data_IF_668880512698
#
_entry.id   IF_668880512698
#
_cell.length_a   1.000
_cell.length_b   1.000
_cell.length_c   1.000
_cell.angle_alpha   90.00
_cell.angle_beta   90.00
_cell.angle_gamma   90.00
#
_symmetry.space_group_name_H-M   'P 1'
#
loop_
_entity.id
_entity.type
_entity.pdbx_description
1 polymer ?
#
# COMPACT_ATOMS: atom_id res chain seq x y z
N UNK A 1 20.21 40.78 36.21
CA UNK A 1 18.60 40.82 36.14
C UNK A 1 18.31 41.62 36.07
N UNK A 2 18.01 42.24 34.63
CA UNK A 2 17.19 42.99 33.87
C UNK A 2 16.84 42.56 32.56
N UNK A 3 17.66 41.30 32.31
CA UNK A 3 17.19 41.44 31.29
C UNK A 3 16.73 39.78 30.12
N UNK A 4 16.21 38.74 31.42
CA UNK A 4 15.80 37.78 31.41
C UNK A 4 14.18 37.32 31.64
N UNK A 5 13.61 39.28 31.71
CA UNK A 5 11.69 38.73 32.37
C UNK A 5 11.32 39.18 30.37
N UNK A 6 11.88 39.57 29.44
CA UNK A 6 11.07 40.50 28.70
C UNK A 6 11.19 39.31 27.20
N UNK A 7 11.77 37.27 27.87
CA UNK A 7 11.37 36.59 26.59
C UNK A 7 9.96 36.10 26.78
N UNK A 8 9.59 35.42 28.01
CA UNK A 8 8.18 34.97 28.04
C UNK A 8 7.01 36.04 28.19
N UNK A 9 7.07 37.03 27.73
CA UNK A 9 5.59 37.64 27.39
C UNK A 9 5.78 38.45 25.50
N UNK A 10 5.88 37.34 25.10
CA UNK A 10 5.59 37.66 23.54
C UNK A 10 5.01 35.90 22.62
N UNK A 11 4.38 35.37 23.48
CA UNK A 11 4.29 33.63 22.80
C UNK A 11 2.39 34.11 23.22
N UNK A 12 1.77 35.25 23.30
CA UNK A 12 0.37 35.00 23.59
C UNK A 12 -0.26 36.07 22.40
N UNK A 13 -1.11 36.00 21.52
CA UNK A 13 -2.11 36.58 20.33
C UNK A 13 -1.41 36.59 18.95
N UNK A 14 -1.90 35.79 18.43
CA UNK A 14 -2.73 35.91 17.12
C UNK A 14 -1.40 35.26 15.79
N UNK A 15 -2.01 34.62 15.45
CA UNK A 15 -1.22 34.12 13.97
C UNK A 15 -1.82 32.68 13.66
N UNK A 16 -3.05 32.31 12.38
CA UNK A 16 -2.71 31.34 11.67
C UNK A 16 -1.45 31.35 10.96
N UNK A 17 -0.59 30.25 10.52
CA UNK A 17 0.40 30.11 9.64
C UNK A 17 0.35 29.00 8.99
N UNK A 18 -0.05 29.01 7.13
CA UNK A 18 -0.67 28.30 6.06
C UNK A 18 0.90 27.97 5.73
N UNK A 19 0.89 26.50 5.88
CA UNK A 19 2.29 26.44 5.27
C UNK A 19 2.13 25.94 3.70
N UNK A 20 3.04 26.63 3.34
CA UNK A 20 3.28 26.54 1.70
C UNK A 20 3.29 25.12 1.37
N UNK A 21 2.34 24.16 0.22
CA UNK A 21 2.40 23.47 -0.86
C UNK A 21 3.62 23.39 -1.39
N UNK A 22 4.74 22.88 -1.22
CA UNK A 22 6.42 22.28 -2.21
C UNK A 22 5.59 21.82 -3.32
N UNK A 23 5.47 22.53 -4.36
CA UNK A 23 5.35 22.22 -5.63
C UNK A 23 6.23 21.55 -6.40
N UNK A 24 6.23 20.85 -7.00
CA UNK A 24 6.82 20.32 -8.16
C UNK A 24 8.90 20.52 -8.54
N UNK A 25 9.89 19.94 -7.79
CA UNK A 25 11.00 19.92 -8.54
C UNK A 25 10.70 19.23 -9.81
N UNK A 26 10.28 19.49 -11.49
CA UNK A 26 10.37 19.23 -12.62
C UNK A 26 12.20 19.58 -12.84
N UNK A 27 12.82 18.24 -13.39
CA UNK A 27 14.05 18.11 -13.69
C UNK A 27 13.53 17.78 -15.35
N UNK A 28 13.88 18.86 -16.04
CA UNK A 28 13.75 18.49 -17.33
C UNK A 28 14.64 17.71 -18.51
N UNK A 29 14.39 16.20 -18.56
CA UNK A 29 15.18 15.59 -19.46
C UNK A 29 15.38 16.54 -20.80
N UNK A 30 17.13 16.51 -21.12
CA UNK A 30 17.50 17.28 -22.43
C UNK A 30 17.06 16.37 -23.59
N UNK A 31 16.45 17.17 -24.90
CA UNK A 31 15.97 16.45 -25.87
C UNK A 31 17.21 15.86 -27.01
N UNK A 32 17.16 14.76 -27.07
CA UNK A 32 18.17 14.14 -27.98
C UNK A 32 17.10 13.69 -28.99
N UNK A 33 17.24 14.35 -30.57
CA UNK A 33 16.49 14.57 -31.48
C UNK A 33 17.20 13.34 -32.40
N UNK A 34 16.39 12.23 -32.44
CA UNK A 34 16.91 10.86 -33.27
C UNK A 34 15.96 10.50 -34.43
N UNK A 35 16.44 10.63 -35.64
CA UNK A 35 15.84 10.57 -36.62
C UNK A 35 14.98 9.32 -37.02
N UNK A 36 13.51 9.30 -37.41
CA UNK A 36 13.09 8.23 -37.83
C UNK A 36 13.71 7.57 -39.35
N UNK A 37 13.75 6.61 -39.34
CA UNK A 37 13.79 5.56 -41.18
C UNK A 37 13.01 4.71 -40.86
N UNK A 38 11.52 4.62 -41.82
CA UNK A 38 11.07 3.15 -42.28
C UNK A 38 11.85 2.29 -43.10
N UNK A 39 11.44 0.85 -42.80
CA UNK A 39 11.36 0.32 -43.61
C UNK A 39 10.65 -0.98 -43.10
N UNK A 40 9.84 -1.39 -43.81
CA UNK A 40 9.09 -2.63 -43.90
C UNK A 40 9.11 -3.79 -43.91
N UNK A 41 9.20 -4.98 -43.39
CA UNK A 41 8.79 -6.61 -44.23
C UNK A 41 8.91 -7.78 -43.47
N UNK A 42 7.38 -8.31 -43.75
CA UNK A 42 7.13 -9.73 -43.19
C UNK A 42 8.38 -10.46 -43.79
N UNK A 43 8.93 -11.62 -42.87
CA UNK A 43 7.98 -13.04 -43.39
C UNK A 43 9.06 -13.91 -42.15
N UNK A 44 8.22 -15.13 -41.68
CA UNK A 44 8.76 -16.44 -40.56
C UNK A 44 8.07 -17.30 -41.85
N UNK A 45 8.51 -18.67 -41.40
CA UNK A 45 9.67 -19.35 -41.02
C UNK A 45 10.25 -20.53 -41.86
N UNK A 46 10.72 -21.72 -41.51
CA UNK A 46 11.40 -22.47 -40.23
C UNK A 46 12.34 -23.26 -40.66
N UNK A 47 12.85 -23.68 -39.48
CA UNK A 47 13.32 -25.23 -39.19
C UNK A 47 14.86 -25.98 -39.40
N UNK A 48 15.33 -26.83 -38.76
CA UNK A 48 16.18 -28.25 -38.08
C UNK A 48 17.65 -28.27 -38.39
N UNK A 49 18.36 -28.51 -37.11
CA UNK A 49 19.21 -29.13 -36.43
C UNK A 49 20.40 -28.99 -37.25
N UNK A 50 21.57 -28.45 -36.13
CA UNK A 50 22.84 -29.57 -35.54
C UNK A 50 23.69 -30.01 -35.88
N UNK A 51 25.02 -30.33 -36.19
CA UNK A 51 26.19 -29.62 -35.09
C UNK A 51 27.14 -29.84 -36.12
N UNK A 52 28.49 -29.45 -35.18
CA UNK A 52 30.07 -30.13 -35.54
C UNK A 52 30.90 -29.02 -35.88
N UNK A 53 31.95 -28.37 -35.09
CA UNK A 53 33.08 -28.27 -34.70
C UNK A 53 34.11 -28.10 -35.20
N UNK A 54 35.04 -27.54 -34.82
CA UNK A 54 36.45 -27.31 -34.81
C UNK A 54 36.87 -26.38 -36.26
N UNK A 55 37.52 -25.37 -35.75
CA UNK A 55 38.71 -24.68 -36.42
C UNK A 55 39.46 -23.60 -35.57
N UNK A 56 40.82 -24.00 -34.79
CA UNK A 56 41.72 -23.11 -34.32
C UNK A 56 42.04 -21.72 -35.39
N UNK A 57 42.00 -20.13 -34.77
CA UNK A 57 42.87 -19.46 -35.87
C UNK A 57 43.40 -18.91 -34.53
N UNK A 58 44.56 -18.73 -34.12
CA UNK A 58 45.28 -17.73 -33.84
C UNK A 58 45.92 -16.53 -34.11
N UNK A 59 45.87 -15.23 -34.32
CA UNK A 59 46.82 -14.27 -34.49
C UNK A 59 46.42 -13.13 -33.62
N UNK A 60 47.83 -12.73 -33.12
CA UNK A 60 48.57 -11.69 -32.97
C UNK A 60 48.01 -10.60 -32.61
N UNK A 61 48.43 -10.60 -31.04
CA UNK A 61 48.61 -9.45 -30.22
C UNK A 61 49.96 -8.62 -31.46
N UNK A 62 49.33 -7.32 -31.36
CA UNK A 62 50.07 -6.19 -32.14
C UNK A 62 50.56 -5.06 -30.55
N UNK A 63 51.06 -5.09 -30.62
CA UNK A 63 51.60 -4.18 -29.22
C UNK A 63 52.63 -3.32 -29.84
N UNK A 64 51.52 -2.34 -29.77
CA UNK A 64 51.73 -0.29 -30.27
C UNK A 64 52.16 0.12 -29.02
N UNK A 65 53.33 0.79 -28.92
CA UNK A 65 54.10 1.34 -27.64
C UNK A 65 54.23 3.08 -28.80
N UNK A 66 54.51 4.05 -27.83
CA UNK A 66 54.29 5.63 -27.49
C UNK A 66 53.84 6.29 -28.63
N UNK A 67 53.08 7.60 -28.16
CA UNK A 67 53.64 8.54 -27.91
C UNK A 67 53.38 9.37 -26.75
N UNK A 68 53.71 9.75 -26.10
CA UNK A 68 53.38 10.61 -24.84
C UNK A 68 53.28 12.48 -25.17
N UNK A 69 52.70 12.95 -24.86
CA UNK A 69 52.74 14.45 -25.55
C UNK A 69 52.83 15.22 -23.85
N UNK A 70 53.72 16.65 -23.44
CA UNK A 70 53.35 16.94 -22.14
C UNK A 70 52.25 17.64 -22.10
N UNK A 71 51.51 17.31 -21.33
CA UNK A 71 50.28 18.36 -20.77
C UNK A 71 49.83 18.55 -19.60
N UNK A 72 50.59 19.57 -18.71
CA UNK A 72 49.65 20.48 -17.42
C UNK A 72 49.24 19.08 -16.32
N UNK A 73 50.20 18.80 -15.65
CA UNK A 73 49.50 18.49 -14.21
C UNK A 73 48.80 19.61 -13.76
N UNK A 74 47.56 19.61 -13.58
CA UNK A 74 46.64 20.34 -12.76
C UNK A 74 46.97 19.76 -11.16
N UNK A 75 47.19 20.57 -10.19
CA UNK A 75 47.09 20.12 -9.00
C UNK A 75 46.41 19.60 -8.39
N UNK A 76 46.70 17.95 -8.50
CA UNK A 76 45.80 17.51 -7.78
C UNK A 76 45.42 17.33 -5.96
N UNK A 77 43.96 18.47 -5.97
CA UNK A 77 43.84 18.87 -4.48
C UNK A 77 43.72 17.00 -4.03
N UNK A 78 45.06 16.45 -3.73
CA UNK A 78 45.02 15.46 -2.25
C UNK A 78 44.71 15.81 -1.15
N UNK A 79 43.23 15.46 -0.71
CA UNK A 79 43.36 15.89 0.62
C UNK A 79 44.55 15.77 1.44
N UNK A 80 45.17 16.54 2.50
CA UNK A 80 46.54 16.49 3.32
C UNK A 80 46.01 15.15 3.90
N UNK A 81 46.79 14.25 4.37
CA UNK A 81 46.51 13.38 5.51
C UNK A 81 46.29 13.78 7.14
N UNK A 82 46.81 14.67 7.11
CA UNK A 82 45.97 15.53 8.25
C UNK A 82 44.54 15.44 8.46
N UNK A 83 44.22 16.31 7.33
CA UNK A 83 42.53 16.36 7.35
C UNK A 83 42.01 15.11 7.15
N UNK A 84 42.41 13.95 6.46
CA UNK A 84 41.87 12.84 6.56
C UNK A 84 41.49 12.15 7.85
N UNK A 85 42.69 12.60 8.68
CA UNK A 85 42.70 11.57 9.89
C UNK A 85 41.95 12.82 10.81
N UNK A 86 41.74 13.79 10.92
CA UNK A 86 40.88 14.73 11.69
C UNK A 86 39.37 14.29 11.27
N UNK A 87 39.00 13.88 9.71
CA UNK A 87 37.95 13.74 9.29
C UNK A 87 37.24 12.12 9.90
N UNK A 88 38.20 11.16 9.95
CA UNK A 88 38.09 9.92 10.37
C UNK A 88 37.74 10.09 12.25
N UNK A 89 38.83 11.27 12.50
CA UNK A 89 38.62 11.32 14.40
C UNK A 89 36.91 11.88 14.10
N UNK A 90 36.20 12.48 13.99
CA UNK A 90 35.34 13.41 14.11
C UNK A 90 34.15 12.16 13.81
N UNK A 91 34.43 11.87 12.46
CA UNK A 91 33.26 10.69 12.36
C UNK A 91 33.14 9.38 13.55
N UNK A 92 34.32 9.36 14.02
CA UNK A 92 34.59 7.82 15.23
C UNK A 92 33.64 8.68 16.44
N UNK A 93 34.00 9.97 16.78
CA UNK A 93 33.63 10.77 17.80
C UNK A 93 31.48 10.59 17.78
N UNK A 94 30.92 11.05 16.24
CA UNK A 94 29.74 11.07 15.43
C UNK A 94 29.36 9.66 15.82
N UNK A 95 29.82 8.06 15.70
CA UNK A 95 28.97 7.02 15.65
C UNK A 95 29.30 6.92 16.89
N UNK A 96 30.13 7.20 17.79
CA UNK A 96 30.22 7.20 19.42
C UNK A 96 28.83 7.62 19.87
N UNK A 97 28.55 9.46 19.72
CA UNK A 97 27.32 9.88 20.31
C UNK A 97 26.33 9.20 19.91
N UNK A 98 26.49 8.51 18.55
CA UNK A 98 25.04 7.91 17.97
C UNK A 98 24.91 6.89 18.47
N UNK A 99 25.65 6.05 19.32
CA UNK A 99 25.50 4.52 20.03
C UNK A 99 25.35 4.72 21.32
N UNK A 100 25.84 5.85 22.03
CA UNK A 100 25.48 6.23 23.31
C UNK A 100 24.49 7.00 23.44
N UNK A 101 23.87 7.20 22.61
CA UNK A 101 22.23 8.46 22.92
C UNK A 101 21.27 7.23 22.69
N UNK A 102 20.77 6.29 24.40
CA UNK A 102 19.94 5.66 23.60
C UNK A 102 18.67 5.45 23.07
N UNK A 103 18.27 4.85 22.04
CA UNK A 103 17.17 4.61 21.48
C UNK A 103 17.17 6.13 20.24
N UNK A 104 18.18 6.86 20.47
CA UNK A 104 18.29 7.92 19.31
C UNK A 104 18.91 7.17 17.59
N UNK A 105 18.98 6.38 17.64
CA UNK A 105 19.32 5.51 16.20
C UNK A 105 17.86 4.86 15.95
N UNK A 106 17.07 3.95 16.85
CA UNK A 106 15.74 3.80 16.93
C UNK A 106 15.28 4.45 16.64
N UNK A 107 14.46 5.93 16.95
CA UNK A 107 13.95 6.99 16.25
C UNK A 107 14.41 7.62 15.24
N UNK A 108 15.58 7.80 14.26
CA UNK A 108 16.27 8.13 13.36
C UNK A 108 15.34 6.96 12.21
N UNK A 109 15.60 5.80 12.97
CA UNK A 109 15.62 4.33 11.98
C UNK A 109 13.76 4.34 11.60
N UNK A 110 12.73 5.03 12.41
CA UNK A 110 11.78 4.88 12.45
C UNK A 110 11.17 5.61 11.17
N UNK A 111 11.82 7.19 10.55
CA UNK A 111 11.44 7.70 9.61
C UNK A 111 11.84 7.16 8.05
N UNK A 112 12.74 6.29 8.32
CA UNK A 112 13.25 5.43 6.96
C UNK A 112 12.18 4.24 6.54
N UNK A 113 11.96 4.23 5.52
CA UNK A 113 11.03 3.06 5.00
C UNK A 113 11.50 2.32 5.24
N UNK A 114 10.38 1.04 5.62
CA UNK A 114 10.68 -0.47 6.36
C UNK A 114 11.99 -0.87 5.22
N UNK A 115 11.36 -1.17 4.37
CA UNK A 115 12.28 -1.40 2.70
C UNK A 115 13.26 -1.05 2.62
N UNK A 116 13.73 0.16 3.33
CA UNK A 116 15.32 0.31 3.24
C UNK A 116 16.20 0.10 4.60
N UNK A 117 15.42 -0.24 5.81
CA UNK A 117 16.30 -0.73 7.05
C UNK A 117 16.32 -1.90 6.91
N UNK A 118 15.43 -3.15 5.95
CA UNK A 118 15.91 -4.41 6.39
C UNK A 118 17.02 -4.63 5.23
N UNK A 119 18.09 -3.02 4.57
CA UNK A 119 18.90 -3.70 3.77
C UNK A 119 20.41 -3.60 5.12
N UNK A 120 19.97 -2.76 6.10
CA UNK A 120 21.01 -2.64 6.95
C UNK A 120 21.69 -3.73 7.60
N UNK A 121 20.60 -4.45 8.62
CA UNK A 121 20.86 -5.18 10.10
C UNK A 121 19.34 -5.75 10.66
N UNK A 122 19.99 -7.00 11.08
CA UNK A 122 18.86 -7.11 11.79
C UNK A 122 18.22 -6.87 13.09
N UNK A 123 19.63 -6.54 13.82
CA UNK A 123 19.80 -5.31 15.03
C UNK A 123 18.86 -4.24 14.67
N UNK A 124 19.36 -3.78 13.43
CA UNK A 124 19.02 -2.44 13.49
C UNK A 124 17.30 -2.17 13.45
N UNK A 125 16.32 -3.30 12.56
CA UNK A 125 15.08 -3.63 12.15
C UNK A 125 14.42 -3.38 13.27
N UNK A 126 15.05 -4.64 14.60
CA UNK A 126 14.60 -4.96 15.41
C UNK A 126 14.29 -3.80 16.66
N UNK A 127 15.27 -3.23 16.32
CA UNK A 127 15.19 -2.08 17.68
C UNK A 127 14.11 -0.60 17.01
N UNK A 128 14.09 -0.68 15.80
CA UNK A 128 13.28 0.54 15.19
C UNK A 128 11.84 -0.14 15.84
N UNK A 129 11.50 -1.40 14.93
CA UNK A 129 10.20 -2.15 14.50
C UNK A 129 9.01 -1.88 15.84
N UNK A 130 9.55 -1.49 16.87
CA UNK A 130 8.43 -0.83 18.26
C UNK A 130 7.50 0.33 18.05
N UNK A 131 8.70 1.09 17.20
CA UNK A 131 8.31 2.79 16.96
C UNK A 131 7.83 2.90 15.31
N UNK A 132 7.54 1.98 14.69
CA UNK A 132 6.78 1.81 13.40
C UNK A 132 5.44 1.99 13.70
N UNK A 133 4.62 3.19 12.79
CA UNK A 133 3.48 3.19 12.95
C UNK A 133 3.11 2.87 11.59
N UNK A 134 3.42 3.30 10.59
CA UNK A 134 3.32 3.03 8.96
C UNK A 134 3.76 2.30 8.34
N UNK A 135 3.17 0.92 7.07
CA UNK A 135 3.76 0.04 6.62
C UNK A 135 3.24 0.47 5.08
N UNK A 136 4.38 0.58 4.42
CA UNK A 136 3.92 -0.02 2.47
C UNK A 136 3.98 -1.13 2.02
N UNK A 137 3.25 -1.56 1.39
CA UNK A 137 3.80 -2.82 0.50
C UNK A 137 3.60 -2.47 -0.36
N UNK A 138 4.27 -1.50 -1.08
CA UNK A 138 4.39 -1.03 -2.50
C UNK A 138 4.93 -1.61 -3.81
N UNK A 139 4.11 -2.23 -4.96
CA UNK A 139 4.71 -2.09 -6.19
C UNK A 139 4.92 -0.88 -7.16
N UNK A 140 4.84 0.64 -6.74
CA UNK A 140 5.15 1.65 -7.38
C UNK A 140 6.30 1.70 -7.46
N UNK A 141 7.70 1.70 -6.77
CA UNK A 141 9.15 1.70 -6.70
C UNK A 141 9.55 0.48 -7.29
N UNK A 142 10.50 0.45 -8.43
CA UNK A 142 10.95 -0.79 -8.86
C UNK A 142 11.82 -1.95 -7.69
N UNK A 143 12.75 -1.06 -6.91
CA UNK A 143 13.41 -1.45 -5.56
C UNK A 143 12.44 -2.40 -4.70
N UNK A 144 11.53 -1.55 -3.82
CA UNK A 144 10.37 -1.44 -3.52
C UNK A 144 9.67 -2.80 -3.68
N UNK A 145 8.98 -3.03 -4.63
CA UNK A 145 8.43 -4.16 -5.34
C UNK A 145 9.83 -5.69 -5.33
N UNK A 146 10.85 -5.06 -6.05
CA UNK A 146 11.87 -6.51 -6.02
C UNK A 146 12.04 -7.33 -4.52
N UNK A 147 12.26 -6.06 -3.28
CA UNK A 147 12.31 -6.34 -2.22
C UNK A 147 10.98 -7.56 -1.32
N UNK A 148 9.85 -7.00 -2.06
CA UNK A 148 8.56 -7.77 -1.54
C UNK A 148 8.20 -8.92 -2.06
N UNK A 149 8.65 -9.15 -3.41
CA UNK A 149 8.65 -10.27 -3.84
C UNK A 149 9.55 -11.24 -3.67
N UNK A 150 10.87 -10.84 -2.88
CA UNK A 150 11.89 -11.94 -2.88
C UNK A 150 12.04 -12.14 -1.44
N UNK A 151 11.41 -11.61 -0.44
CA UNK A 151 11.67 -11.53 0.93
C UNK A 151 10.59 -12.93 1.26
N UNK A 152 11.70 -13.87 2.14
CA UNK A 152 11.12 -14.81 3.02
C UNK A 152 9.77 -15.04 3.76
N UNK A 153 8.52 -15.29 3.66
CA UNK A 153 7.28 -15.16 4.75
C UNK A 153 8.26 -15.57 6.02
N UNK A 154 8.78 -16.15 6.21
CA UNK A 154 9.37 -16.40 7.97
C UNK A 154 10.14 -14.88 7.65
N UNK A 155 11.08 -14.69 7.45
CA UNK A 155 11.41 -12.93 7.53
C UNK A 155 9.86 -12.12 7.77
N UNK A 156 9.14 -12.20 6.87
CA UNK A 156 8.13 -11.21 6.84
C UNK A 156 7.61 -11.26 8.32
N UNK A 157 6.95 -12.68 8.77
CA UNK A 157 6.63 -13.11 10.38
C UNK A 157 7.55 -12.34 11.34
N UNK A 158 8.67 -12.69 11.16
CA UNK A 158 9.84 -11.99 11.86
C UNK A 158 10.18 -10.45 12.29
N UNK A 159 10.20 -9.98 11.49
CA UNK A 159 9.55 -8.49 11.37
C UNK A 159 7.85 -8.30 11.62
N UNK A 160 7.11 -8.27 11.09
CA UNK A 160 5.78 -8.07 11.66
C UNK A 160 5.69 -8.32 13.07
N UNK A 161 5.91 -9.50 13.66
CA UNK A 161 5.46 -9.86 14.97
C UNK A 161 6.75 -8.59 16.16
N UNK A 162 7.57 -8.15 15.53
CA UNK A 162 8.18 -6.79 16.04
C UNK A 162 7.27 -5.31 15.58
N UNK A 163 6.37 -5.42 14.68
CA UNK A 163 5.90 -4.27 15.11
C UNK A 163 4.75 -3.40 15.32
N UNK A 164 5.42 -3.85 17.03
CA UNK A 164 3.88 -4.13 17.70
C UNK A 164 3.13 -2.34 18.02
N UNK A 165 3.72 -1.24 17.24
CA UNK A 165 2.71 -0.14 17.20
C UNK A 165 2.01 0.24 15.98
N UNK A 166 2.24 -1.02 15.03
CA UNK A 166 1.63 -0.74 13.89
C UNK A 166 0.21 0.31 13.83
N UNK A 167 -0.03 1.15 13.05
CA UNK A 167 -1.00 1.92 13.15
C UNK A 167 -2.06 1.80 12.03
N UNK A 168 -1.27 1.50 10.77
CA UNK A 168 -1.74 1.48 9.10
C UNK A 168 -0.69 0.75 8.23
N UNK A 169 -1.03 0.69 7.45
CA UNK A 169 -0.91 -0.48 6.34
C UNK A 169 -1.66 0.12 5.00
N UNK A 170 -0.93 -0.06 4.11
CA UNK A 170 -0.69 0.65 2.85
C UNK A 170 -0.14 -0.99 1.71
N UNK A 171 -1.28 -1.37 1.20
CA UNK A 171 -0.94 -2.41 0.12
C UNK A 171 -1.41 -1.96 -1.45
N UNK A 172 -0.07 -1.28 -2.40
CA UNK A 172 -0.31 -0.91 -3.67
C UNK A 172 -0.01 -1.96 -4.13
N UNK A 173 -1.00 -2.31 -5.25
CA UNK A 173 -0.45 -3.31 -5.93
C UNK A 173 -0.44 -3.48 -7.60
N UNK A 174 -0.08 -3.85 -8.67
CA UNK A 174 -0.08 -3.01 -9.56
C UNK A 174 -1.08 -3.73 -10.09
N UNK A 175 -2.27 -2.85 -10.97
CA UNK A 175 -3.24 -3.06 -11.48
C UNK A 175 -3.69 -4.30 -12.67
N UNK A 176 -2.76 -4.69 -13.10
CA UNK A 176 -2.64 -6.64 -14.14
C UNK A 176 -2.93 -7.30 -13.22
N UNK A 177 -2.11 -7.53 -11.32
CA UNK A 177 -2.23 -7.70 -10.52
C UNK A 177 -2.19 -7.88 -9.31
N UNK A 178 -3.59 -8.06 -9.13
CA UNK A 178 -4.69 -7.92 -7.72
C UNK A 178 -3.91 -8.31 -6.50
N UNK A 179 -3.98 -9.65 -6.75
CA UNK A 179 -3.03 -10.34 -5.63
C UNK A 179 -1.46 -10.85 -5.48
N UNK A 180 -1.01 -9.21 -6.09
CA UNK A 180 0.45 -9.34 -6.41
C UNK A 180 1.37 -9.58 -4.63
N UNK A 181 1.87 -10.02 -4.07
CA UNK A 181 2.47 -10.55 -2.77
C UNK A 181 1.55 -10.07 -1.61
N UNK A 182 0.20 -10.72 -1.82
CA UNK A 182 -1.27 -10.72 -1.13
C UNK A 182 -0.75 -11.90 0.30
N UNK A 183 -0.08 -12.63 0.05
CA UNK A 183 0.79 -13.61 0.97
C UNK A 183 1.60 -13.11 2.32
N UNK A 184 2.01 -11.43 1.77
CA UNK A 184 3.08 -10.93 2.49
C UNK A 184 1.98 -9.92 3.38
N UNK A 185 1.16 -9.28 2.49
CA UNK A 185 -0.21 -8.54 3.63
C UNK A 185 -0.55 -9.16 4.65
N UNK A 186 -1.47 -10.47 3.84
CA UNK A 186 -1.83 -11.44 5.01
C UNK A 186 -1.10 -11.64 6.42
N UNK A 187 0.71 -12.28 5.92
CA UNK A 187 1.18 -12.62 7.05
C UNK A 187 1.76 -11.56 8.00
N UNK A 188 2.15 -9.83 7.74
CA UNK A 188 2.37 -9.14 7.92
C UNK A 188 0.92 -8.80 9.17
N UNK A 189 -0.59 -9.00 8.93
CA UNK A 189 -1.22 -8.43 9.60
C UNK A 189 -2.00 -9.53 10.93
N UNK A 190 -1.52 -10.85 10.37
CA UNK A 190 -1.43 -11.77 11.36
C UNK A 190 -0.55 -11.94 12.37
N UNK A 191 0.34 -11.82 12.07
CA UNK A 191 1.94 -12.04 13.00
C UNK A 191 2.13 -10.46 13.40
N UNK A 192 1.50 -9.72 13.07
CA UNK A 192 1.57 -8.45 13.96
C UNK A 192 0.21 -8.78 15.20
N UNK A 193 -0.79 -9.02 15.18
CA UNK A 193 -1.22 -9.70 16.17
C UNK A 193 -0.69 -10.53 16.95
N UNK A 194 -0.07 -11.71 16.40
CA UNK A 194 0.38 -12.33 17.08
C UNK A 194 1.93 -11.97 17.73
N UNK A 195 2.77 -10.97 17.62
CA UNK A 195 3.59 -10.63 17.74
C UNK A 195 3.10 -9.63 19.54
N UNK A 196 1.81 -8.98 19.06
CA UNK A 196 1.32 -7.89 20.41
C UNK A 196 1.00 -9.05 21.42
N UNK A 197 0.33 -9.80 21.50
CA UNK A 197 -0.28 -11.09 22.09
C UNK A 197 0.55 -12.00 22.54
N UNK A 198 2.30 -12.40 21.97
CA UNK A 198 3.23 -12.80 22.49
C UNK A 198 4.20 -11.73 23.52
N UNK A 199 3.47 -10.75 23.40
CA UNK A 199 4.41 -9.44 24.57
C UNK A 199 3.43 -9.15 25.53
N UNK A 200 2.37 -9.83 25.45
CA UNK A 200 1.37 -9.42 26.77
C UNK A 200 0.89 -7.64 26.31
N UNK A 201 0.46 -7.57 25.44
CA UNK A 201 0.30 -6.23 25.12
C UNK A 201 -1.41 -6.37 24.63
N UNK A 202 -2.35 -5.46 25.95
CA UNK A 202 -3.58 -5.49 25.56
C UNK A 202 -4.11 -4.75 23.96
N UNK A 203 -5.22 -5.64 23.84
CA UNK A 203 -5.90 -4.77 22.39
C UNK A 203 -5.29 -4.69 21.52
N UNK A 204 -5.70 -4.09 19.70
CA UNK A 204 -4.99 -3.63 19.11
C UNK A 204 -4.93 -3.00 18.68
N UNK A 205 -3.63 -1.83 17.60
CA UNK A 205 -3.23 -0.80 17.27
C UNK A 205 -3.59 -0.59 15.71
N UNK A 206 -3.58 -1.27 14.78
CA UNK A 206 -3.79 -1.49 13.88
C UNK A 206 -5.29 -0.82 13.20
N UNK A 207 -5.07 0.56 12.55
CA UNK A 207 -6.77 1.28 12.67
C UNK A 207 -7.19 1.42 11.43
N UNK A 208 -6.04 1.29 10.29
CA UNK A 208 -6.72 1.64 8.54
C UNK A 208 -5.71 0.67 7.81
N UNK A 209 -6.60 -0.22 7.04
CA UNK A 209 -5.69 -0.92 6.05
C UNK A 209 -6.29 -0.45 4.29
N UNK A 210 -5.30 0.09 4.03
CA UNK A 210 -5.60 0.96 2.31
C UNK A 210 -5.09 0.46 1.60
N UNK A 211 -6.09 -0.68 0.29
CA UNK A 211 -5.46 -1.14 -0.73
C UNK A 211 -5.23 0.15 -1.73
N UNK A 212 -4.56 -0.54 -2.38
CA UNK A 212 -4.28 0.53 -3.56
C UNK A 212 -3.42 0.20 -5.03
N UNK A 213 -4.31 0.47 -5.94
CA UNK A 213 -4.17 0.53 -7.40
C UNK A 213 -3.12 1.17 -7.73
N UNK A 214 -2.06 0.52 -8.27
CA UNK A 214 -1.03 1.31 -9.33
C UNK A 214 -1.25 1.32 -10.93
N UNK A 215 -1.26 1.62 -11.23
CA UNK A 215 -0.85 2.02 -13.43
C UNK A 215 0.04 1.37 -14.06
N UNK A 216 -0.31 0.28 -14.50
CA UNK A 216 0.93 -0.33 -15.06
C UNK A 216 1.09 -0.03 -16.09
N UNK A 217 2.69 0.68 -16.85
CA UNK A 217 2.91 0.36 -17.96
C UNK A 217 3.42 -0.85 -18.81
N UNK A 218 3.20 -1.21 -19.45
CA UNK A 218 3.33 -2.06 -20.70
C UNK A 218 4.87 -2.27 -20.39
N UNK A 219 5.54 -1.05 -20.86
CA UNK A 219 7.18 -1.45 -20.85
C UNK A 219 7.74 -1.73 -19.60
N UNK A 220 7.34 -1.83 -18.69
CA UNK A 220 7.86 -2.60 -17.30
C UNK A 220 7.71 -4.01 -17.81
N UNK A 221 8.97 -4.48 -18.64
CA UNK A 221 8.60 -5.74 -19.26
C UNK A 221 9.05 -6.83 -18.01
N UNK A 222 9.32 -6.59 -16.67
CA UNK A 222 9.65 -7.46 -15.91
C UNK A 222 8.84 -8.55 -15.42
N UNK A 223 9.12 -9.80 -15.10
CA UNK A 223 7.96 -11.23 -14.42
C UNK A 223 7.96 -10.42 -12.89
N UNK A 224 6.36 -10.39 -12.81
CA UNK A 224 6.17 -10.29 -11.39
C UNK A 224 6.96 -11.48 -10.53
N UNK A 225 7.58 -11.36 -9.57
CA UNK A 225 7.26 -12.90 -8.40
C UNK A 225 6.52 -12.65 -7.77
N UNK A 226 5.26 -13.71 -7.26
CA UNK A 226 4.45 -13.88 -6.58
C UNK A 226 3.07 -13.07 -7.03
N UNK A 227 2.69 -13.20 -8.53
CA UNK A 227 1.38 -12.84 -9.32
C UNK A 227 0.16 -13.46 -8.11
N UNK A 228 0.21 -14.86 -8.20
CA UNK A 228 -0.65 -15.75 -7.29
C UNK A 228 -0.10 -16.57 -5.92
N UNK A 229 0.29 -15.74 -5.24
CA UNK A 229 1.33 -16.38 -3.79
C UNK A 229 0.01 -17.45 -3.52
N UNK A 230 0.67 -18.65 -3.25
CA UNK A 230 -0.39 -19.50 -1.97
C UNK A 230 -0.62 -18.87 -0.80
N UNK A 231 -1.59 -18.71 -0.57
CA UNK A 231 -2.52 -18.10 0.97
C UNK A 231 -1.42 -18.68 2.19
N UNK A 232 -0.89 -17.91 3.20
CA UNK A 232 -0.67 -18.37 4.47
C UNK A 232 -1.30 -19.24 4.85
N UNK A 233 -1.13 -20.07 5.71
CA UNK A 233 -2.34 -21.31 6.69
C UNK A 233 -3.37 -20.34 7.47
N UNK A 234 -4.22 -20.56 7.59
CA UNK A 234 -5.33 -20.51 8.67
C UNK A 234 -4.60 -20.21 10.33
N UNK A 235 -4.74 -18.64 11.00
CA UNK A 235 -4.19 -18.87 11.86
C UNK A 235 -5.02 -19.44 12.94
N UNK A 236 -5.20 -20.03 14.03
CA UNK A 236 -5.86 -20.40 15.57
C UNK A 236 -5.25 -20.33 16.82
N UNK A 237 -5.71 -19.28 17.48
CA UNK A 237 -6.97 -19.08 16.95
C UNK A 237 -6.77 -17.48 15.95
N UNK A 238 -8.67 -17.60 15.44
CA UNK A 238 -8.40 -16.39 14.34
C UNK A 238 -7.89 -14.41 15.00
N UNK A 239 -7.17 -13.95 14.34
CA UNK A 239 -6.86 -12.82 14.78
C UNK A 239 -7.81 -12.00 14.92
N UNK A 240 -7.88 -11.46 16.41
CA UNK A 240 -9.00 -10.02 16.95
C UNK A 240 -8.26 -8.68 16.25
N UNK A 241 -8.74 -7.75 15.67
CA UNK A 241 -8.08 -6.70 15.16
C UNK A 241 -9.40 -5.59 15.57
N UNK A 242 -9.20 -5.47 17.21
CA UNK A 242 -9.78 -4.68 17.65
C UNK A 242 -10.08 -3.44 17.25
N UNK A 243 -8.80 -2.62 17.28
CA UNK A 243 -8.59 -1.60 17.18
C UNK A 243 -8.85 -0.92 15.36
N UNK A 244 -9.17 -1.93 14.48
CA UNK A 244 -9.50 -1.27 13.25
C UNK A 244 -10.90 -0.85 12.41
N UNK A 245 -10.56 0.46 12.02
CA UNK A 245 -11.89 1.06 11.97
C UNK A 245 -11.99 1.22 10.58
N UNK A 246 -11.17 1.07 9.60
CA UNK A 246 -11.26 1.08 8.15
C UNK A 246 -10.62 0.70 7.30
N UNK A 247 -11.15 -0.53 6.50
CA UNK A 247 -10.40 -0.99 5.30
C UNK A 247 -10.77 -0.15 3.84
N UNK A 248 -10.33 0.21 3.01
CA UNK A 248 -10.02 1.12 1.76
C UNK A 248 -10.07 0.55 0.83
N UNK A 249 -10.57 0.68 -0.38
CA UNK A 249 -10.07 0.25 -1.73
C UNK A 249 -10.19 -1.52 -2.05
N UNK A 250 -10.72 -1.81 -1.41
CA UNK A 250 -11.15 -3.67 -1.69
C UNK A 250 -11.62 -3.57 -3.30
N UNK A 251 -11.35 -4.79 -3.46
CA UNK A 251 -11.62 -5.28 -5.15
C UNK A 251 -12.07 -6.62 -4.74
N UNK A 252 -12.64 -7.01 -5.73
CA UNK A 252 -13.19 -8.72 -5.61
C UNK A 252 -12.22 -9.52 -5.83
N UNK A 253 -10.68 -9.22 -5.93
CA UNK A 253 -9.33 -10.16 -5.25
C UNK A 253 -9.21 -10.84 -3.88
N UNK A 254 -9.52 -9.16 -3.32
CA UNK A 254 -9.53 -9.42 -2.19
C UNK A 254 -10.20 -9.61 -0.79
N UNK A 255 -11.38 -10.10 -1.56
CA UNK A 255 -13.12 -10.72 -0.75
C UNK A 255 -12.29 -11.55 0.23
N UNK A 256 -11.51 -12.43 0.08
CA UNK A 256 -10.82 -13.37 0.88
C UNK A 256 -10.05 -13.06 1.85
N UNK A 257 -9.90 -11.75 2.61
CA UNK A 257 -10.01 -11.38 3.65
C UNK A 257 -11.28 -11.67 4.58
N UNK A 258 -12.53 -11.74 4.20
CA UNK A 258 -13.70 -12.07 4.75
C UNK A 258 -13.12 -13.64 4.99
N UNK A 259 -12.67 -14.46 4.31
CA UNK A 259 -12.82 -15.93 4.62
C UNK A 259 -11.57 -16.37 5.68
N UNK A 260 -10.92 -15.23 6.05
CA UNK A 260 -9.29 -15.80 6.70
C UNK A 260 -10.22 -15.82 7.99
N UNK A 261 -11.25 -15.11 8.51
CA UNK A 261 -11.91 -15.29 10.17
C UNK A 261 -11.67 -14.38 11.13
N UNK A 262 -10.84 -12.93 10.41
CA UNK A 262 -10.84 -11.98 11.31
C UNK A 262 -11.45 -11.43 12.05
N UNK A 263 -11.45 -11.08 13.27
CA UNK A 263 -12.87 -10.72 14.27
C UNK A 263 -12.07 -9.33 14.13
N UNK A 264 -13.43 -8.34 13.28
CA UNK A 264 -12.96 -6.83 13.52
C UNK A 264 -14.36 -5.77 14.26
N UNK A 265 -14.37 -5.71 15.78
CA UNK A 265 -15.30 -5.20 16.26
C UNK A 265 -15.84 -4.04 16.08
N UNK A 266 -14.65 -3.62 16.02
CA UNK A 266 -14.59 -1.84 15.84
C UNK A 266 -14.69 -1.11 14.50
N UNK A 267 -14.99 -2.40 13.21
CA UNK A 267 -14.56 -1.57 11.69
C UNK A 267 -16.11 -0.59 11.53
N UNK A 268 -15.77 0.59 11.17
CA UNK A 268 -17.14 1.25 10.61
C UNK A 268 -16.92 1.72 9.68
N UNK A 269 -15.58 1.76 8.20
CA UNK A 269 -15.66 2.15 7.42
C UNK A 269 -14.98 1.24 6.27
N UNK A 270 -16.03 0.81 5.29
CA UNK A 270 -15.47 -0.19 4.25
C UNK A 270 -15.81 0.27 2.69
N UNK A 271 -14.57 0.85 1.96
CA UNK A 271 -14.45 1.02 0.79
C UNK A 271 -13.89 0.29 -0.18
N UNK A 272 -14.44 0.49 -1.30
CA UNK A 272 -14.54 -0.22 -2.38
C UNK A 272 -13.25 0.53 -3.94
N UNK A 273 -12.45 -0.28 -5.02
CA UNK A 273 -12.52 0.65 -5.90
C UNK A 273 -13.75 0.70 -6.48
N UNK A 274 -13.50 1.50 -7.59
CA UNK A 274 -14.91 1.95 -8.57
C UNK A 274 -15.25 1.17 -9.52
N UNK A 275 -14.30 0.07 -9.73
CA UNK A 275 -14.11 -0.78 -11.50
C UNK A 275 -14.65 -1.96 -10.57
N UNK A 276 -14.93 -2.36 -9.68
CA UNK A 276 -15.57 -4.03 -9.08
C UNK A 276 -17.09 -4.26 -9.78
N UNK A 277 -16.29 -5.48 -11.19
CA UNK A 277 -17.56 -6.21 -11.78
C UNK A 277 -18.32 -7.45 -10.66
N UNK A 278 -18.70 -7.28 -10.33
CA UNK A 278 -19.16 -8.38 -8.88
C UNK A 278 -20.02 -9.57 -9.58
N UNK A 279 -19.42 -11.02 -9.40
CA UNK A 279 -20.27 -11.93 -9.75
C UNK A 279 -19.78 -12.84 -8.15
N UNK A 280 -19.07 -12.84 -7.57
CA UNK A 280 -18.11 -14.06 -6.65
C UNK A 280 -17.84 -13.43 -5.09
N UNK A 281 -18.16 -12.58 -5.00
CA UNK A 281 -17.59 -11.96 -3.73
C UNK A 281 -18.31 -11.18 -2.67
N UNK A 282 -19.53 -11.18 -3.19
CA UNK A 282 -20.48 -10.35 -1.79
C UNK A 282 -20.86 -11.67 -0.51
N UNK A 283 -21.01 -12.78 -0.90
CA UNK A 283 -20.49 -13.64 -0.17
C UNK A 283 -19.73 -13.14 1.34
N UNK A 284 -18.73 -13.20 1.14
CA UNK A 284 -17.26 -12.87 1.65
C UNK A 284 -17.12 -11.51 2.17
N UNK A 285 -18.11 -10.39 1.41
CA UNK A 285 -17.88 -8.95 2.11
C UNK A 285 -19.21 -9.01 3.61
N UNK A 286 -19.96 -10.16 2.98
CA UNK A 286 -21.01 -10.43 4.08
C UNK A 286 -20.64 -11.00 5.79
N UNK A 287 -19.51 -11.88 5.43
CA UNK A 287 -18.69 -12.35 6.57
C UNK A 287 -17.54 -11.09 7.06
N UNK A 288 -16.86 -10.53 6.16
CA UNK A 288 -16.19 -9.27 6.67
C UNK A 288 -17.24 -8.41 7.57
N UNK A 289 -18.70 -7.93 6.74
CA UNK A 289 -19.03 -6.66 7.68
C UNK A 289 -20.05 -7.45 9.15
N UNK A 290 -19.95 -8.85 8.85
CA UNK A 290 -20.58 -9.63 9.84
C UNK A 290 -19.35 -10.27 11.28
N UNK A 291 -18.03 -9.95 10.78
CA UNK A 291 -16.98 -9.36 12.09
C UNK A 291 -16.64 -8.39 12.82
N UNK A 292 -17.84 -7.57 12.55
CA UNK A 292 -18.14 -6.15 13.00
C UNK A 292 -19.18 -6.13 13.68
N UNK A 293 -19.03 -4.92 14.53
CA UNK A 293 -20.15 -4.57 15.43
C UNK A 293 -20.83 -3.03 15.54
N UNK A 294 -19.71 -2.18 14.43
CA UNK A 294 -19.62 -0.34 14.43
C UNK A 294 -19.74 -0.65 13.15
N UNK A 295 -20.53 -0.80 12.19
CA UNK A 295 -20.15 -0.52 10.51
C UNK A 295 -21.07 0.71 10.36
N UNK A 296 -20.72 1.79 9.99
CA UNK A 296 -21.54 3.10 9.70
C UNK A 296 -21.31 3.40 8.38
N UNK A 297 -20.34 2.74 7.51
CA UNK A 297 -20.44 3.64 5.92
C UNK A 297 -19.69 2.25 5.51
N UNK A 298 -20.61 1.95 4.50
CA UNK A 298 -19.81 0.51 3.14
C UNK A 298 -20.04 1.75 2.26
N UNK A 299 -19.19 1.76 1.48
CA UNK A 299 -19.21 2.62 0.44
C UNK A 299 -18.97 2.23 -0.81
N UNK A 300 -20.39 1.38 -1.35
CA UNK A 300 -19.91 0.29 -2.59
C UNK A 300 -21.10 0.93 -3.51
N UNK A 301 -20.40 0.52 -4.77
CA UNK A 301 -21.42 0.39 -5.75
C UNK A 301 -22.02 -1.11 -6.41
N UNK A 302 -23.21 -1.64 -6.09
CA UNK A 302 -23.17 -2.88 -6.02
C UNK A 302 -24.81 -2.97 -6.93
N UNK A 303 -24.79 -4.09 -7.90
CA UNK A 303 -27.03 -3.91 -8.45
C UNK A 303 -27.49 -5.06 -6.81
N UNK A 304 -28.59 -4.54 -7.18
CA UNK A 304 -29.41 -4.94 -5.70
C UNK A 304 -29.89 -6.36 -5.74
N UNK A 305 -29.26 -7.38 -7.01
CA UNK A 305 -29.73 -8.53 -6.95
C UNK A 305 -28.41 -9.28 -5.96
N UNK A 306 -27.24 -8.68 -5.85
CA UNK A 306 -26.21 -8.97 -5.08
C UNK A 306 -26.46 -8.55 -3.73
N UNK A 307 -26.87 -7.57 -3.37
CA UNK A 307 -26.56 -6.72 -1.81
C UNK A 307 -28.09 -7.85 -1.56
N UNK A 308 -29.03 -8.16 -2.22
CA UNK A 308 -30.08 -9.29 -1.17
C UNK A 308 -29.67 -10.54 -1.20
N UNK A 309 -29.49 -11.28 -2.35
CA UNK A 309 -29.03 -12.83 -2.28
C UNK A 309 -27.46 -13.11 -1.91
N UNK A 310 -26.51 -12.03 -1.60
CA UNK A 310 -25.71 -12.27 -1.30
C UNK A 310 -24.83 -11.69 0.02
N UNK A 311 -25.03 -10.55 -0.08
CA UNK A 311 -25.03 -9.74 1.29
C UNK A 311 -25.67 -9.70 2.41
N UNK A 312 -27.03 -9.78 2.24
CA UNK A 312 -27.80 -9.49 3.22
C UNK A 312 -28.35 -10.69 3.23
N UNK A 313 -28.72 -11.65 2.66
CA UNK A 313 -29.20 -13.16 3.04
C UNK A 313 -28.36 -13.90 3.79
N UNK A 314 -27.17 -13.47 4.12
CA UNK A 314 -26.16 -14.39 4.61
C UNK A 314 -25.42 -13.75 5.74
N UNK A 315 -26.35 -12.38 6.10
CA UNK A 315 -25.93 -11.60 7.64
C UNK A 315 -26.86 -12.42 8.65
N UNK A 316 -26.38 -12.50 10.01
CA UNK A 316 -27.27 -13.17 10.72
C UNK A 316 -28.15 -12.50 11.22
N UNK A 317 -29.90 -12.98 11.34
CA UNK A 317 -30.94 -12.70 11.75
C UNK A 317 -30.65 -12.60 13.34
N UNK A 318 -30.78 -10.87 14.19
CA UNK A 318 -30.48 -11.72 15.64
C UNK A 318 -32.12 -12.01 15.48
N UNK A 319 -31.50 -12.58 16.75
CA UNK A 319 -32.79 -12.79 17.83
C UNK A 319 -33.94 -11.86 18.05
N UNK A 320 -35.11 -12.29 18.62
CA UNK A 320 -36.02 -10.70 18.64
C UNK A 320 -35.62 -9.91 19.81
N UNK A 321 -35.84 -8.31 19.18
CA UNK A 321 -35.26 -7.42 20.31
C UNK A 321 -33.98 -7.47 20.53
N UNK A 322 -32.87 -8.27 19.54
CA UNK A 322 -31.43 -8.09 19.89
C UNK A 322 -31.18 -7.49 18.57
N UNK A 323 -30.15 -5.76 18.78
CA UNK A 323 -29.95 -4.73 17.56
C UNK A 323 -28.81 -5.98 16.49
N UNK A 324 -28.96 -5.87 14.94
CA UNK A 324 -28.52 -6.77 14.70
C UNK A 324 -26.73 -5.97 14.22
N UNK A 325 -25.92 -6.84 12.95
CA UNK A 325 -24.35 -6.35 13.25
C UNK A 325 -24.78 -4.84 12.14
N UNK A 326 -25.75 -4.68 11.51
CA UNK A 326 -25.91 -3.59 10.52
C UNK A 326 -26.60 -2.00 11.28
N UNK A 327 -26.46 -2.70 12.70
CA UNK A 327 -27.06 -1.04 13.95
C UNK A 327 -27.38 -0.13 14.05
N UNK A 328 -25.59 0.77 13.87
CA UNK A 328 -25.16 1.63 13.52
C UNK A 328 -24.94 2.20 11.94
N UNK A 329 -25.74 0.97 10.93
CA UNK A 329 -25.20 1.77 9.64
C UNK A 329 -25.90 3.46 9.19
N UNK A 330 -25.17 4.11 8.84
CA UNK A 330 -25.53 5.44 8.41
C UNK A 330 -25.49 5.43 6.69
N UNK A 331 -24.81 4.63 6.24
CA UNK A 331 -24.53 5.12 4.92
C UNK A 331 -24.12 3.99 3.84
N UNK A 332 -24.62 3.28 3.13
CA UNK A 332 -24.41 2.19 1.87
C UNK A 332 -24.65 3.15 0.62
N UNK A 333 -23.34 3.19 -0.41
CA UNK A 333 -22.83 3.72 -1.54
C UNK A 333 -24.23 3.17 -2.32
N UNK A 334 -23.81 3.67 -3.81
CA UNK A 334 -24.64 3.39 -4.43
C UNK A 334 -25.38 2.11 -4.77
N UNK A 335 -26.81 2.00 -4.75
CA UNK A 335 -27.48 0.43 -5.44
C UNK A 335 -27.90 0.62 -6.97
N UNK A 336 -27.64 0.08 -7.52
CA UNK A 336 -27.67 0.41 -8.81
C UNK A 336 -28.87 -0.69 -9.22
N UNK A 337 -30.00 -0.91 -9.49
CA UNK A 337 -31.43 -1.37 -9.98
C UNK A 337 -31.25 -1.63 -11.19
N UNK A 338 -30.20 -1.07 -12.47
CA UNK A 338 -30.53 -1.36 -13.76
C UNK A 338 -29.71 -1.15 -14.48
N UNK A 339 -28.81 -1.74 -14.13
CA UNK A 339 -27.36 -2.38 -15.04
C UNK A 339 -25.99 -2.34 -14.22
N UNK A 340 -24.75 -2.89 -14.75
CA UNK A 340 -23.35 -2.72 -13.95
C UNK A 340 -23.39 -1.30 -13.53
N UNK A 341 -23.03 -1.11 -12.22
CA UNK A 341 -22.33 0.37 -12.23
C UNK A 341 -21.41 0.84 -12.56
N UNK A 342 -21.35 2.20 -13.46
CA UNK A 342 -20.05 2.81 -13.63
C UNK A 342 -19.76 2.65 -15.17
N UNK A 343 -20.24 2.65 -16.41
CA UNK A 343 -20.01 2.69 -17.52
C UNK A 343 -21.05 2.68 -18.27
N UNK A 344 -21.81 3.90 -18.74
CA UNK A 344 -22.68 4.38 -19.54
C UNK A 344 -21.35 4.33 -21.36
N UNK A 345 -21.91 3.62 -22.27
CA UNK A 345 -20.61 3.74 -23.35
C UNK A 345 -20.83 5.09 -23.97
N UNK A 346 -20.83 6.17 -23.14
CA UNK A 346 -21.04 7.51 -23.98
C UNK A 346 -20.22 8.54 -23.07
N UNK A 347 -19.51 7.55 -21.62
CA UNK A 347 -18.59 8.76 -21.28
C UNK A 347 -19.44 10.30 -20.62
N UNK A 348 -20.77 10.08 -20.28
CA UNK A 348 -21.04 11.73 -20.12
C UNK A 348 -21.98 10.96 -18.59
N UNK A 349 -21.79 12.03 -17.69
CA UNK A 349 -22.24 12.28 -16.36
C UNK A 349 -23.88 11.78 -16.50
N UNK A 350 -24.48 10.56 -16.44
CA UNK A 350 -26.48 10.43 -16.33
C UNK A 350 -26.36 10.95 -15.67
N UNK A 351 -27.95 12.23 -16.21
CA UNK A 351 -28.58 12.99 -15.94
C UNK A 351 -29.51 12.10 -14.91
N UNK A 352 -29.75 13.24 -13.01
CA UNK A 352 -30.29 12.44 -12.07
C UNK A 352 -31.79 12.01 -13.07
N UNK A 353 -32.60 10.81 -12.85
CA UNK A 353 -33.83 10.68 -12.80
C UNK A 353 -34.95 11.32 -12.08
N UNK A 354 -35.34 12.02 -12.46
CA UNK A 354 -36.30 13.26 -11.66
C UNK A 354 -37.16 11.95 -10.83
N UNK A 355 -37.49 12.16 -9.46
CA UNK A 355 -38.38 11.23 -8.71
C UNK A 355 -39.52 10.85 -9.35
N UNK A 356 -39.65 10.01 -9.08
CA UNK A 356 -41.42 9.74 -9.31
C UNK A 356 -41.65 10.52 -8.49
N UNK A 357 -43.16 11.44 -9.01
CA UNK A 357 -43.91 11.71 -8.41
C UNK A 357 -44.56 10.29 -7.43
N UNK A 358 -44.41 10.78 -6.51
CA UNK A 358 -45.60 10.22 -5.54
C UNK A 358 -46.72 9.50 -5.49
N UNK A 359 -46.81 8.41 -4.85
CA UNK A 359 -48.18 7.86 -5.34
C UNK A 359 -49.77 8.97 -4.92
N UNK A 360 -51.03 9.33 -5.78
CA UNK A 360 -50.89 10.28 -5.51
C UNK A 360 -52.30 10.20 -4.28
N UNK A 361 -52.42 10.63 -2.74
CA UNK A 361 -53.15 10.35 -1.95
C UNK A 361 -55.26 10.12 -2.30
N UNK A 362 -55.27 8.90 -2.58
CA UNK A 362 -56.75 8.87 -2.16
C UNK A 362 -57.74 10.23 -2.09
N UNK A 363 -59.02 10.44 -2.77
CA UNK A 363 -59.54 11.38 -2.33
C UNK A 363 -60.28 11.09 -1.30
N UNK A 364 -60.62 12.40 -0.28
CA UNK A 364 -61.13 12.30 1.02
C UNK A 364 -62.46 11.88 0.39
N UNK A 365 -63.34 10.91 1.42
CA UNK A 365 -64.71 10.94 1.59
C UNK A 365 -65.80 11.56 1.52
N UNK A 366 -66.85 11.67 1.22
CA UNK A 366 -67.49 12.73 0.38
C UNK A 366 -68.37 13.25 2.06
N UNK A 367 -68.13 14.39 2.16
CA UNK A 367 -69.01 14.68 3.36
C UNK A 367 -70.00 14.45 3.32
N UNK A 368 -71.18 14.23 4.42
CA UNK A 368 -72.45 13.87 5.12
C UNK A 368 -73.27 14.89 4.26
N UNK A 369 -74.01 14.37 3.43
CA UNK A 369 -75.12 15.03 3.69
C UNK A 369 -76.26 15.92 4.43
N UNK A 370 -76.38 17.15 4.52
CA UNK A 370 -77.21 17.61 5.20
C UNK A 370 -78.92 16.76 5.79
#
# INVERSE_FOLDING_TARGET
ERQNERIVEAQAVHGSISYPSLSCLTIRPATLHQTQHTANQMDTPPCVTHPMSSARSASRRTKRRRRAAPGTAAPSGGESEEERQRREERERDLRRQISDEPGLLGRIMAFLPLHLLLWLSRETWVLAAPNYHHLSISARLRGERSLWQRIPLALVQQIATSLTQLISITFCHPSAIPLWCFDVFLTVVESHVAGRRAANMDGGTLRTITIEKHGWRSNESGTFGREHPARPPLVDPPPTLSALTAIKGLSEFHFDLGGRGWLMPSLEEVTLEEDVSMGYGAAKLGQLIDSSHSVRRIDWCLRAEWWVEDVFERMPTPDPGQPGPLRHLEAIGTIDLNGPCGINESGQLGRIPTPLPLPQQPPPPPAPSP
#
